data_IF_709466461581
#
_entry.id   IF_709466461581
#
_cell.length_a   1.000
_cell.length_b   1.000
_cell.length_c   1.000
_cell.angle_alpha   90.00
_cell.angle_beta   90.00
_cell.angle_gamma   90.00
#
_symmetry.space_group_name_H-M   'P 1'
#
loop_
_entity.id
_entity.type
_entity.pdbx_description
1 polymer ?
#
# COMPACT_ATOMS: atom_id res chain seq x y z
N UNK A 1 12.59 -5.24 -1.49
CA UNK A 1 11.58 -5.55 -1.17
C UNK A 1 10.95 -6.95 -0.78
N UNK A 2 11.10 -7.85 -1.87
CA UNK A 2 11.43 -9.49 -1.63
C UNK A 2 12.36 -10.11 -0.31
N UNK A 3 13.12 -9.31 -0.01
CA UNK A 3 14.16 -9.54 1.39
C UNK A 3 12.98 -9.35 2.42
N UNK A 4 12.36 -8.08 2.52
CA UNK A 4 11.53 -7.81 3.69
C UNK A 4 10.21 -8.25 3.69
N UNK A 5 9.34 -8.78 2.71
CA UNK A 5 8.32 -10.53 2.59
C UNK A 5 8.84 -11.94 2.86
N UNK A 6 10.01 -12.36 2.61
CA UNK A 6 10.76 -13.27 3.41
C UNK A 6 11.04 -13.32 4.64
N UNK A 7 10.89 -11.72 5.38
CA UNK A 7 11.59 -11.83 6.71
C UNK A 7 9.66 -11.95 7.34
N UNK A 8 9.22 -11.33 6.99
CA UNK A 8 7.36 -10.90 7.16
C UNK A 8 7.21 -12.22 7.39
N UNK A 9 7.04 -13.24 6.14
CA UNK A 9 6.56 -14.69 6.06
C UNK A 9 7.23 -15.90 7.29
N UNK A 10 8.86 -15.31 7.10
CA UNK A 10 9.54 -16.28 7.88
C UNK A 10 9.08 -15.40 9.90
N UNK A 11 8.74 -14.76 10.20
CA UNK A 11 8.12 -14.23 11.12
C UNK A 11 7.07 -14.73 11.55
N UNK A 12 6.04 -14.83 10.57
CA UNK A 12 4.69 -15.04 10.72
C UNK A 12 4.69 -16.68 10.99
N UNK A 13 5.52 -17.50 10.40
CA UNK A 13 5.63 -18.96 10.58
C UNK A 13 6.26 -19.31 12.08
N UNK A 14 7.21 -18.86 12.81
CA UNK A 14 7.81 -18.49 13.59
C UNK A 14 7.02 -18.42 14.91
N UNK A 15 5.94 -17.40 15.01
CA UNK A 15 5.60 -16.64 15.79
C UNK A 15 4.15 -17.58 15.93
N UNK A 16 3.40 -18.26 15.12
CA UNK A 16 1.96 -19.16 14.58
C UNK A 16 1.43 -18.26 15.15
N UNK A 17 1.18 -16.72 15.20
CA UNK A 17 -0.06 -15.90 15.32
C UNK A 17 0.00 -14.77 14.02
N UNK A 18 -1.56 -14.43 13.70
CA UNK A 18 -1.12 -12.59 12.94
C UNK A 18 -0.06 -11.73 13.55
N UNK A 19 0.51 -11.60 12.00
CA UNK A 19 1.33 -10.20 12.14
C UNK A 19 0.82 -8.87 12.61
N UNK A 20 1.33 -8.30 13.87
CA UNK A 20 0.40 -6.79 14.29
C UNK A 20 1.60 -5.52 14.28
N UNK A 21 1.09 -4.50 14.55
CA UNK A 21 1.63 -3.31 15.03
C UNK A 21 3.21 -3.18 15.42
N UNK A 22 3.83 -4.34 16.44
CA UNK A 22 4.89 -4.46 17.03
C UNK A 22 6.00 -5.05 16.67
N UNK A 23 5.62 -5.60 15.51
CA UNK A 23 6.61 -5.80 14.32
C UNK A 23 7.51 -5.55 13.81
N UNK A 24 8.88 -5.41 13.69
CA UNK A 24 9.67 -4.56 13.07
C UNK A 24 9.60 -4.32 11.73
N UNK A 25 9.63 -5.81 11.64
CA UNK A 25 9.73 -6.74 10.14
C UNK A 25 8.45 -5.94 8.91
N UNK A 26 7.38 -5.52 9.57
CA UNK A 26 6.24 -5.20 9.45
C UNK A 26 6.46 -3.74 9.43
N UNK A 27 6.90 -3.26 10.11
CA UNK A 27 7.83 -1.56 9.52
C UNK A 27 8.62 -1.62 8.79
N UNK A 28 9.25 -1.98 8.46
CA UNK A 28 10.51 -2.47 7.45
C UNK A 28 9.51 -2.39 6.00
N UNK A 29 8.65 -3.17 5.88
CA UNK A 29 8.46 -3.94 4.71
C UNK A 29 6.96 -2.55 4.16
N UNK A 30 6.50 -1.74 5.36
CA UNK A 30 5.41 -0.94 4.96
C UNK A 30 6.31 0.30 4.42
N UNK A 31 7.49 0.47 4.94
CA UNK A 31 8.34 1.88 4.38
C UNK A 31 9.12 1.36 2.95
N UNK A 32 9.42 0.41 2.73
CA UNK A 32 9.86 -0.45 1.87
C UNK A 32 8.74 -0.07 0.55
N UNK A 33 7.64 -0.69 0.55
CA UNK A 33 6.55 -0.73 -0.47
C UNK A 33 6.29 0.82 -0.50
N UNK A 34 6.15 1.68 0.26
CA UNK A 34 6.29 3.21 0.18
C UNK A 34 6.88 3.65 -0.86
N UNK A 35 8.11 3.35 -0.49
CA UNK A 35 9.74 3.30 -1.52
C UNK A 35 9.64 3.17 -2.90
N UNK A 36 8.60 2.15 -2.63
CA UNK A 36 8.07 1.40 -4.44
C UNK A 36 6.84 1.91 -5.04
N UNK A 37 6.20 2.30 -3.90
CA UNK A 37 4.77 3.04 -4.74
C UNK A 37 5.18 4.74 -5.10
N UNK A 38 6.13 5.07 -4.34
CA UNK A 38 6.89 6.64 -4.88
C UNK A 38 7.42 6.05 -5.97
N UNK A 39 8.48 5.34 -6.38
CA UNK A 39 9.33 5.23 -7.58
C UNK A 39 8.95 5.91 -8.58
N UNK A 40 9.48 6.78 -9.35
CA UNK A 40 8.89 7.45 -10.50
C UNK A 40 7.52 7.98 -10.80
N UNK A 41 6.82 8.17 -9.16
CA UNK A 41 5.82 9.25 -9.54
C UNK A 41 5.98 10.76 -9.86
N UNK A 42 5.44 11.11 -10.85
CA UNK A 42 5.29 12.29 -11.67
C UNK A 42 4.90 13.61 -10.37
N UNK A 43 5.68 14.38 -10.21
CA UNK A 43 5.07 15.89 -9.60
C UNK A 43 4.24 16.31 -10.20
N UNK A 44 3.31 16.01 -9.66
CA UNK A 44 1.44 16.20 -9.26
C UNK A 44 0.71 17.07 -8.47
N UNK A 45 0.43 18.23 -8.90
CA UNK A 45 -0.42 19.07 -7.64
C UNK A 45 -2.22 18.71 -8.04
N UNK A 46 -3.20 19.06 -7.31
CA UNK A 46 -4.32 19.27 -7.00
C UNK A 46 -4.30 20.92 -7.56
N UNK A 47 -5.89 21.45 -8.06
CA UNK A 47 -6.26 22.59 -8.22
C UNK A 47 -5.74 23.70 -6.77
N UNK A 48 -5.84 23.23 -5.96
CA UNK A 48 -5.81 23.86 -4.76
C UNK A 48 -4.04 23.27 -4.16
N UNK A 49 -3.31 23.23 -5.11
CA UNK A 49 -2.03 22.80 -4.77
C UNK A 49 -1.49 21.92 -3.77
N UNK A 50 -2.03 21.23 -3.20
CA UNK A 50 -1.94 19.88 -2.72
C UNK A 50 -1.10 18.62 -3.40
N UNK A 51 0.12 18.26 -3.37
CA UNK A 51 0.73 17.10 -3.88
C UNK A 51 -0.30 15.73 -3.82
N UNK A 52 -0.50 15.32 -5.38
CA UNK A 52 -0.91 14.08 -5.04
C UNK A 52 0.29 12.73 -5.31
N UNK A 53 -0.02 11.78 -4.78
CA UNK A 53 0.85 10.63 -4.22
C UNK A 53 -0.20 9.33 -4.80
N UNK A 54 0.34 8.42 -4.55
CA UNK A 54 0.07 6.88 -4.52
C UNK A 54 -1.78 6.64 -3.93
N UNK A 55 -1.99 7.08 -2.89
CA UNK A 55 -3.56 7.47 -2.81
C UNK A 55 -4.13 8.03 -3.81
N UNK A 56 -3.56 9.32 -4.58
CA UNK A 56 -4.51 9.76 -5.45
C UNK A 56 -4.62 8.26 -7.13
N UNK A 57 -3.75 8.09 -6.89
CA UNK A 57 -3.37 7.00 -7.88
C UNK A 57 -4.13 6.15 -7.80
N UNK A 58 -4.78 5.19 -6.50
CA UNK A 58 -5.43 4.24 -5.92
C UNK A 58 -6.79 4.64 -5.67
N UNK A 59 -6.81 5.87 -5.83
CA UNK A 59 -8.33 6.68 -5.73
C UNK A 59 -8.82 6.83 -7.56
N UNK A 60 -7.49 6.87 -8.57
CA UNK A 60 -8.04 6.73 -10.09
C UNK A 60 -8.58 5.21 -10.43
N UNK A 61 -7.52 4.60 -10.45
CA UNK A 61 -7.65 2.94 -10.28
C UNK A 61 -8.52 2.21 -10.17
N UNK A 62 -9.17 2.44 -8.72
CA UNK A 62 -10.21 1.63 -8.31
C UNK A 62 -11.35 2.31 -8.04
N UNK A 63 -11.76 3.57 -8.88
CA UNK A 63 -12.83 4.44 -8.62
C UNK A 63 -14.37 3.45 -9.03
N UNK A 64 -14.21 2.92 -10.08
CA UNK A 64 -14.72 1.91 -10.70
C UNK A 64 -15.42 0.58 -10.79
N UNK A 65 -14.25 0.30 -9.68
CA UNK A 65 -13.66 -1.40 -9.23
C UNK A 65 -14.65 -1.78 -8.09
N UNK A 66 -15.96 -1.16 -8.34
CA UNK A 66 -16.87 -0.85 -6.47
C UNK A 66 -17.33 -2.53 -5.86
N UNK A 67 -16.88 -3.68 -6.46
CA UNK A 67 -16.93 -4.79 -5.66
C UNK A 67 -15.68 -5.59 -5.41
N UNK A 68 -14.40 -4.99 -5.89
CA UNK A 68 -13.36 -5.07 -5.27
C UNK A 68 -13.01 -4.93 -3.79
N UNK A 69 -11.90 -5.54 -2.85
CA UNK A 69 -11.44 -5.18 -1.74
C UNK A 69 -10.65 -3.69 -1.78
N UNK A 70 -9.74 -3.59 -2.85
CA UNK A 70 -9.49 -2.15 -3.12
C UNK A 70 -10.12 -1.12 -3.09
N UNK A 71 -11.42 -1.01 -3.27
CA UNK A 71 -12.39 -0.48 -3.46
C UNK A 71 -12.92 0.15 -1.81
N UNK A 72 -13.57 -0.99 -1.20
CA UNK A 72 -14.03 -0.96 0.41
C UNK A 72 -12.02 -0.33 1.21
N UNK A 73 -11.14 -0.69 0.65
CA UNK A 73 -10.05 0.08 1.11
C UNK A 73 -9.88 1.27 1.09
N UNK A 74 -10.61 2.30 -0.23
CA UNK A 74 -10.95 3.48 -0.30
C UNK A 74 -11.74 4.00 0.65
N UNK A 75 -13.24 3.90 0.74
CA UNK A 75 -14.09 3.45 1.37
C UNK A 75 -13.67 3.83 2.84
N UNK A 76 -13.26 2.76 3.73
CA UNK A 76 -12.25 3.08 4.70
C UNK A 76 -11.41 4.10 5.29
N UNK A 77 -10.53 4.18 4.50
CA UNK A 77 -9.44 5.25 4.42
C UNK A 77 -10.17 6.57 4.54
N UNK A 78 -11.20 7.13 3.62
CA UNK A 78 -11.96 8.26 3.59
C UNK A 78 -13.03 7.94 5.22
N UNK A 79 -13.12 7.39 5.69
CA UNK A 79 -14.11 7.04 6.79
C UNK A 79 -13.05 7.67 8.17
N UNK A 80 -11.95 7.73 7.68
CA UNK A 80 -11.24 7.79 8.91
C UNK A 80 -10.52 8.96 8.84
N UNK A 81 -11.52 10.15 9.94
CA UNK A 81 -11.47 11.69 10.01
C UNK A 81 -10.42 12.45 10.97
N UNK A 82 -9.87 11.07 11.41
CA UNK A 82 -8.22 11.85 12.09
C UNK A 82 -7.64 12.09 11.28
N UNK A 83 -7.28 10.96 10.06
CA UNK A 83 -6.27 11.29 8.63
C UNK A 83 -6.85 13.09 8.29
N UNK A 84 -5.54 13.88 7.33
CA UNK A 84 -5.50 14.68 7.58
C UNK A 84 -4.99 14.50 5.98
N UNK A 85 -3.75 13.91 5.81
CA UNK A 85 -3.09 14.06 4.29
C UNK A 85 -3.62 13.03 3.51
N UNK A 86 -3.43 13.01 2.52
CA UNK A 86 -3.45 12.27 1.14
C UNK A 86 -2.53 11.23 1.53
N UNK A 87 -0.83 11.57 1.94
CA UNK A 87 -0.16 10.49 2.86
C UNK A 87 -0.56 9.16 3.24
N UNK A 88 -1.60 9.56 4.81
CA UNK A 88 -1.79 8.87 5.37
C UNK A 88 -3.07 7.75 5.17
N UNK A 89 -3.77 8.43 4.13
CA UNK A 89 -5.04 7.71 3.77
C UNK A 89 -4.55 6.68 3.03
N UNK A 90 -3.57 6.65 2.06
CA UNK A 90 -2.90 5.90 1.41
C UNK A 90 -2.33 4.63 2.09
N UNK A 91 -1.52 5.38 2.97
CA UNK A 91 -0.90 4.44 4.50
C UNK A 91 -2.31 3.40 5.01
N UNK A 92 -3.21 4.01 5.16
CA UNK A 92 -4.47 3.42 5.55
C UNK A 92 -4.78 2.28 4.34
N UNK A 93 -5.09 2.84 2.94
CA UNK A 93 -5.47 1.66 2.15
C UNK A 93 -4.39 0.43 2.17
N UNK A 94 -3.16 0.33 2.18
CA UNK A 94 -1.80 -0.74 2.42
C UNK A 94 -2.25 -1.32 3.79
N UNK A 95 -2.73 -0.52 4.75
CA UNK A 95 -2.65 -1.29 6.23
C UNK A 95 -4.42 -2.57 5.80
N UNK A 96 -5.51 -1.69 5.68
CA UNK A 96 -6.31 -2.59 5.47
C UNK A 96 -6.53 -3.36 4.03
N UNK A 97 -5.71 -3.53 3.10
CA UNK A 97 -4.91 -4.59 2.26
C UNK A 97 -4.21 -5.68 2.67
N UNK A 98 -3.40 -5.24 3.28
CA UNK A 98 -2.89 -6.73 4.08
C UNK A 98 -3.73 -7.47 5.41
N UNK A 99 -4.43 -6.57 6.27
CA UNK A 99 -5.45 -7.27 6.84
C UNK A 99 -6.54 -8.15 6.20
N UNK A 100 -6.45 -7.65 4.70
CA UNK A 100 -7.69 -8.32 4.13
C UNK A 100 -6.90 -9.65 2.74
N UNK A 101 -5.41 -9.69 2.89
CA UNK A 101 -4.94 -10.29 2.15
C UNK A 101 -5.22 -10.03 0.55
N UNK A 102 -5.43 -8.43 0.13
CA UNK A 102 -6.04 -8.24 -1.08
C UNK A 102 -4.84 -7.09 -1.50
N UNK A 103 -3.25 -7.14 -1.08
CA UNK A 103 -2.63 -6.02 -1.60
C UNK A 103 -2.04 -6.43 -2.91
N UNK A 104 -1.55 -7.41 -3.56
CA UNK A 104 -1.38 -8.11 -4.81
C UNK A 104 -3.07 -7.52 -5.93
N UNK A 105 -3.83 -8.41 -5.24
CA UNK A 105 -5.05 -7.76 -6.30
C UNK A 105 -4.97 -6.50 -6.90
N UNK A 106 -4.92 -5.81 -5.50
CA UNK A 106 -5.23 -4.32 -5.41
C UNK A 106 -4.37 -3.59 -6.48
N UNK A 107 -3.13 -3.67 -6.57
CA UNK A 107 -2.20 -3.60 -7.05
C UNK A 107 -2.22 -4.15 -8.69
N UNK A 108 -2.79 -5.14 -8.76
CA UNK A 108 -2.82 -6.14 -9.89
C UNK A 108 -3.70 -5.10 -10.72
N UNK A 109 -4.60 -4.90 -10.24
CA UNK A 109 -5.78 -3.79 -10.89
C UNK A 109 -5.41 -2.92 -10.65
N UNK A 110 -5.08 -1.96 -10.35
CA UNK A 110 -4.52 -0.88 -10.79
C UNK A 110 -3.50 -0.85 -11.70
N UNK A 111 -2.63 -1.13 -11.85
CA UNK A 111 -1.50 -1.74 -12.83
C UNK A 111 -2.56 -1.65 -14.40
N UNK A 112 -3.40 -2.17 -14.46
CA UNK A 112 -4.06 -2.62 -15.68
C UNK A 112 -4.45 -1.51 -16.26
N UNK A 113 -4.93 -0.36 -15.26
CA UNK A 113 -5.33 1.06 -16.26
C UNK A 113 -4.16 1.99 -16.36
N UNK A 114 -4.01 1.81 -17.67
CA UNK A 114 -2.62 2.03 -18.37
C UNK A 114 -2.67 3.46 -18.28
N UNK A 115 -3.77 4.29 -18.48
CA UNK A 115 -3.66 5.44 -18.81
C UNK A 115 -3.44 6.32 -17.72
N UNK A 116 -4.57 5.20 -16.40
CA UNK A 116 -3.89 5.77 -14.89
C UNK A 116 -2.92 6.03 -14.77
N UNK A 117 -2.00 5.19 -14.78
CA UNK A 117 -0.42 4.10 -14.06
C UNK A 117 0.57 5.45 -15.09
N UNK A 118 0.04 5.58 -16.24
CA UNK A 118 0.98 6.24 -17.17
C UNK A 118 0.79 8.18 -16.43
N UNK A 119 -0.33 8.38 -16.77
CA UNK A 119 -0.80 9.60 -15.84
C UNK A 119 -0.04 10.17 -14.59
N UNK A 120 0.32 8.73 -13.17
CA UNK A 120 0.85 8.97 -12.36
C UNK A 120 2.29 8.76 -12.54
N UNK A 121 3.16 7.70 -13.00
CA UNK A 121 4.27 7.35 -13.13
C UNK A 121 4.74 7.30 -14.86
N UNK A 122 6.44 8.04 -14.42
CA UNK A 122 7.07 8.22 -15.48
C UNK A 122 7.71 7.02 -15.68
N UNK A 123 7.94 6.63 -17.06
CA UNK A 123 7.83 5.79 -17.71
C UNK A 123 9.51 4.25 -17.01
N UNK A 124 10.24 4.50 -16.61
CA UNK A 124 11.01 4.36 -15.74
C UNK A 124 10.46 4.12 -14.75
N UNK A 125 9.25 4.17 -13.64
CA UNK A 125 9.28 3.52 -12.68
C UNK A 125 8.85 1.74 -12.63
N UNK A 126 8.67 1.36 -11.87
CA UNK A 126 8.36 0.26 -11.32
C UNK A 126 7.31 -0.88 -11.55
N UNK A 127 5.81 0.26 -11.88
CA UNK A 127 4.93 0.36 -12.08
C UNK A 127 4.71 0.13 -13.70
N UNK A 128 5.76 0.70 -14.79
CA UNK A 128 5.97 0.82 -15.82
C UNK A 128 6.61 0.15 -16.82
N UNK A 129 7.74 -0.76 -15.97
CA UNK A 129 8.55 -1.91 -16.41
C UNK A 129 8.36 -3.43 -15.66
N UNK A 130 7.75 -3.72 -17.24
CA UNK A 130 7.45 -5.10 -16.85
C UNK A 130 7.82 -6.20 -16.11
N UNK A 131 9.17 -6.29 -16.32
CA UNK A 131 10.27 -6.98 -15.70
C UNK A 131 10.45 -6.55 -13.84
N UNK A 132 10.28 -5.51 -13.29
CA UNK A 132 10.15 -5.05 -12.42
C UNK A 132 9.09 -5.12 -11.70
N UNK A 133 8.10 -4.70 -12.54
CA UNK A 133 6.80 -4.93 -12.08
C UNK A 133 6.24 -6.14 -11.85
N UNK A 134 6.66 -7.43 -12.72
CA UNK A 134 6.51 -8.75 -12.25
C UNK A 134 7.15 -9.32 -10.61
N UNK A 135 8.66 -8.86 -10.69
CA UNK A 135 9.32 -9.46 -9.98
C UNK A 135 8.65 -8.64 -8.26
N UNK A 136 8.15 -7.07 -8.42
CA UNK A 136 7.53 -6.75 -7.38
C UNK A 136 5.91 -7.53 -7.07
N UNK A 137 5.55 -7.85 -7.81
CA UNK A 137 4.24 -8.20 -8.04
C UNK A 137 4.28 -9.81 -7.32
N UNK A 138 4.97 -10.61 -8.10
CA UNK A 138 5.47 -11.84 -7.45
C UNK A 138 5.76 -11.94 -5.74
N UNK A 139 6.68 -10.92 -5.44
CA UNK A 139 6.83 -10.91 -3.91
C UNK A 139 5.59 -10.48 -2.84
N UNK A 140 4.90 -9.71 -3.89
CA UNK A 140 3.49 -9.53 -3.06
C UNK A 140 2.35 -10.67 -2.44
N UNK A 141 2.08 -11.28 -3.99
CA UNK A 141 1.74 -12.70 -3.56
C UNK A 141 2.00 -13.46 -2.70
N UNK A 142 3.74 -13.75 -2.35
CA UNK A 142 4.06 -14.93 -1.49
C UNK A 142 3.15 -13.99 0.11
N UNK A 143 2.57 -12.89 0.13
CA UNK A 143 2.04 -12.42 1.51
C UNK A 143 0.49 -12.64 1.68
N UNK A 144 0.02 -13.40 0.12
CA UNK A 144 -1.62 -13.61 0.73
C UNK A 144 -1.45 -14.87 1.42
N UNK A 145 -0.65 -15.52 2.12
CA UNK A 145 -0.39 -16.35 3.18
C UNK A 145 -0.49 -15.70 4.46
N UNK A 146 0.00 -14.85 4.51
CA UNK A 146 0.42 -14.07 5.65
C UNK A 146 -0.76 -13.42 6.43
N UNK A 147 -0.97 -13.70 7.78
CA UNK A 147 -2.22 -12.77 8.05
C UNK A 147 -1.87 -11.67 9.33
N UNK A 148 -2.37 -10.57 8.93
CA UNK A 148 -2.55 -9.14 10.01
C UNK A 148 -3.54 -8.75 10.82
N UNK A 149 -3.07 -8.39 12.05
CA UNK A 149 -3.48 -8.38 12.64
C UNK A 149 -3.38 -6.64 13.41
N UNK A 150 -3.73 -5.76 12.72
CA UNK A 150 -3.31 -3.79 12.79
C UNK A 150 -4.74 -3.69 13.08
N UNK A 151 -3.65 -2.60 14.23
CA UNK A 151 -4.65 -1.47 15.13
C UNK A 151 -5.62 -0.76 14.05
N UNK A 152 -6.95 -0.59 14.13
CA UNK A 152 -7.69 0.36 13.38
C UNK A 152 -7.15 1.87 13.15
N UNK A 153 -6.89 1.92 14.80
CA UNK A 153 -7.43 3.39 14.96
C UNK A 153 -5.58 3.56 16.09
N UNK A 154 -5.78 4.86 16.28
CA UNK A 154 -4.46 5.04 17.47
C UNK A 154 -2.96 5.07 17.02
N UNK A 155 -2.74 5.04 15.78
CA UNK A 155 -1.51 5.55 14.96
C UNK A 155 -1.35 6.93 13.90
N UNK A 156 -0.64 7.87 14.08
CA UNK A 156 -0.41 8.85 13.15
C UNK A 156 0.01 8.14 11.93
N UNK A 157 -0.73 7.78 11.47
CA UNK A 157 -0.48 7.55 10.13
C UNK A 157 -0.26 9.09 9.01
N UNK A 158 -0.42 9.98 9.43
CA UNK A 158 0.19 11.25 8.37
C UNK A 158 1.53 10.89 8.82
N UNK A 159 1.99 11.20 10.18
CA UNK A 159 3.40 11.18 10.22
C UNK A 159 4.04 9.97 9.84
N UNK A 160 3.80 8.90 10.55
CA UNK A 160 4.84 7.77 9.94
C UNK A 160 3.89 6.59 9.97
N UNK A 161 4.79 4.87 9.33
CA UNK A 161 4.61 3.78 9.32
C UNK A 161 4.23 3.74 11.02
N UNK A 162 3.84 2.49 11.62
CA UNK A 162 3.50 2.45 13.27
C UNK A 162 5.18 1.96 12.99
N UNK A 163 5.82 2.10 14.51
CA UNK A 163 6.58 1.62 15.08
C UNK A 163 6.39 1.70 16.68
N UNK A 164 6.29 0.70 17.15
CA UNK A 164 6.07 0.08 18.80
C UNK A 164 4.92 1.04 19.19
N UNK A 165 4.13 0.33 19.72
CA UNK A 165 3.33 1.02 20.91
C UNK A 165 4.56 1.25 21.77
N UNK A 166 4.30 2.63 22.00
CA UNK A 166 4.65 3.40 23.55
C UNK A 166 4.73 3.29 24.58
#
# INVERSE_FOLDING_TARGET
LSECVKELYQEFQERGTPINDDDTSLNKFCAKLEIVLQHGQRDKVSLLGAAKNYWNYFCRCLASEKNLQGYAALKYAKSLTELKTSLGRGRAVVRYCLMHQCLAETLQVCSVNEKATSDYYHDWAVFRKPEDFQAFMSSLYDLNDVSFDLAPSGNDLDAAWPCFAR
#
